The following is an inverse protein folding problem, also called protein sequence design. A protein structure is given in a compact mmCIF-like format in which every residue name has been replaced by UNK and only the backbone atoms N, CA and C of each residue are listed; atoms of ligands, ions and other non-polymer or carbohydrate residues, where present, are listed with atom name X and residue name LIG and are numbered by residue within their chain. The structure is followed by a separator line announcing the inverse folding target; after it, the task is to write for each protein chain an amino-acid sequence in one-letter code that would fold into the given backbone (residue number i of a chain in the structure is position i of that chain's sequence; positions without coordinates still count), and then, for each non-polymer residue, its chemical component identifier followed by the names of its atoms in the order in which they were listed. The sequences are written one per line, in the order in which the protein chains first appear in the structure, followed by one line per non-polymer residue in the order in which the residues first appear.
data_IF_532168132253
#
_entry.id   IF_532168132253
#
_cell.length_a   1.000
_cell.length_b   1.000
_cell.length_c   1.000
_cell.angle_alpha   90.00
_cell.angle_beta   90.00
_cell.angle_gamma   90.00
#
_symmetry.space_group_name_H-M   'P 1'
#
loop_
_entity.id
_entity.type
_entity.pdbx_description
1 polymer ?
#
# COMPACT_ATOMS: atom_id res chain seq x y z
N UNK A 1 -19.02 -23.16 -4.61
CA UNK A 1 -20.33 -21.94 -3.98
C UNK A 1 -20.76 -22.00 -2.54
N UNK A 2 -19.49 -21.60 -1.95
CA UNK A 2 -20.00 -20.95 -0.55
C UNK A 2 -20.33 -19.35 -0.42
N UNK A 3 -21.38 -18.64 -0.36
CA UNK A 3 -22.41 -17.75 0.00
C UNK A 3 -21.53 -17.32 1.05
N UNK A 4 -20.50 -16.27 1.30
CA UNK A 4 -20.34 -15.49 2.49
C UNK A 4 -22.00 -14.97 2.41
N UNK A 5 -22.75 -14.76 3.54
CA UNK A 5 -23.91 -13.88 3.56
C UNK A 5 -23.29 -12.60 4.62
N UNK A 6 -23.44 -11.50 4.17
CA UNK A 6 -22.57 -9.88 4.52
C UNK A 6 -23.07 -9.87 5.93
N UNK A 7 -21.80 -10.52 6.70
CA UNK A 7 -21.52 -9.64 7.96
C UNK A 7 -20.79 -8.64 7.58
N UNK A 8 -21.49 -7.46 8.89
CA UNK A 8 -20.62 -6.10 8.69
C UNK A 8 -19.37 -6.72 9.35
N UNK A 9 -18.45 -5.97 9.10
CA UNK A 9 -16.82 -6.17 9.58
C UNK A 9 -16.59 -4.83 10.34
N UNK A 10 -16.09 -5.36 11.87
CA UNK A 10 -15.68 -3.88 12.64
C UNK A 10 -14.21 -3.63 12.84
N UNK A 11 -13.51 -2.93 12.64
CA UNK A 11 -11.98 -2.46 13.07
C UNK A 11 -12.45 -1.38 14.16
N UNK A 12 -11.39 -1.61 15.24
CA UNK A 12 -10.80 -0.42 15.90
C UNK A 12 -10.74 0.72 15.45
N UNK A 13 -10.89 2.06 15.97
CA UNK A 13 -10.82 3.12 15.42
C UNK A 13 -9.18 3.72 16.29
N UNK A 14 -7.60 3.58 15.36
CA UNK A 14 -6.85 3.73 16.05
C UNK A 14 -6.71 4.98 16.73
N UNK A 15 -5.92 4.91 18.17
CA UNK A 15 -6.11 5.89 19.06
C UNK A 15 -5.45 7.26 18.56
N UNK A 16 -4.79 7.35 17.99
CA UNK A 16 -4.40 8.69 16.96
C UNK A 16 -5.66 9.69 15.96
N UNK A 17 -6.42 8.49 16.09
CA UNK A 17 -7.98 9.56 15.42
C UNK A 17 -9.18 8.90 16.21
N UNK A 18 -9.16 8.72 17.38
CA UNK A 18 -10.05 8.80 18.80
C UNK A 18 -10.59 9.94 18.67
N UNK A 19 -9.71 10.92 19.40
CA UNK A 19 -10.36 12.51 19.54
C UNK A 19 -11.38 13.24 17.97
N UNK A 20 -10.74 12.48 16.88
CA UNK A 20 -11.60 13.16 15.82
C UNK A 20 -12.61 11.74 15.71
N UNK A 21 -12.73 10.82 15.65
CA UNK A 21 -13.98 10.26 15.84
C UNK A 21 -15.08 11.04 16.69
N UNK A 22 -14.60 10.47 18.06
CA UNK A 22 -15.09 11.11 19.03
C UNK A 22 -16.04 12.80 18.65
N UNK A 23 -15.25 13.49 17.87
CA UNK A 23 -16.00 15.40 17.41
C UNK A 23 -16.47 14.83 16.60
N UNK A 24 -16.50 14.04 15.79
CA UNK A 24 -17.54 13.53 14.21
C UNK A 24 -18.54 12.76 15.07
N UNK A 25 -18.58 12.20 15.72
CA UNK A 25 -19.78 11.07 16.39
C UNK A 25 -21.00 12.39 16.75
N UNK A 26 -20.15 13.20 17.77
CA UNK A 26 -20.95 13.99 18.48
C UNK A 26 -21.41 15.53 17.89
N UNK A 27 -20.48 15.67 16.76
CA UNK A 27 -21.03 17.39 16.30
C UNK A 27 -20.77 17.01 14.60
N UNK A 28 -20.87 16.12 13.95
CA UNK A 28 -19.92 15.37 12.54
C UNK A 28 -21.72 15.61 11.46
N UNK A 29 -22.85 15.78 12.38
CA UNK A 29 -23.65 15.31 11.45
C UNK A 29 -23.79 16.99 10.53
N UNK A 30 -23.79 16.49 8.93
CA UNK A 30 -23.81 17.83 8.23
C UNK A 30 -22.48 18.22 7.79
N UNK A 31 -21.60 17.94 8.46
CA UNK A 31 -20.39 18.32 7.98
C UNK A 31 -19.65 17.41 6.89
N UNK A 32 -19.11 17.97 5.44
CA UNK A 32 -18.42 16.86 4.63
C UNK A 32 -16.88 17.02 4.89
N UNK A 33 -16.43 15.40 4.82
CA UNK A 33 -14.91 15.07 5.50
C UNK A 33 -14.09 15.73 4.21
N UNK A 34 -12.64 16.33 4.20
CA UNK A 34 -11.89 16.61 3.44
C UNK A 34 -11.82 15.57 2.26
N UNK A 35 -11.80 16.73 1.16
CA UNK A 35 -11.42 16.06 -0.19
C UNK A 35 -10.21 14.96 -0.29
N UNK A 36 -10.42 13.43 -0.50
CA UNK A 36 -9.58 12.52 -0.23
C UNK A 36 -8.54 13.37 -1.09
N UNK A 37 -7.50 12.26 -0.59
CA UNK A 37 -5.64 12.37 -1.69
C UNK A 37 -5.70 11.10 -2.07
N UNK A 38 -5.41 11.57 -3.53
CA UNK A 38 -5.88 9.79 -4.12
C UNK A 38 -4.19 9.07 -3.96
N UNK A 39 -4.09 7.74 -3.88
CA UNK A 39 -3.11 7.37 -3.61
C UNK A 39 -2.60 5.75 -4.06
N UNK A 40 -1.79 4.80 -4.43
CA UNK A 40 -1.29 3.64 -4.87
C UNK A 40 -0.74 3.27 -3.97
N UNK A 41 -0.73 1.50 -3.99
CA UNK A 41 0.76 0.89 -3.10
C UNK A 41 0.24 -0.67 -3.44
N UNK A 42 1.41 -1.28 -3.76
CA UNK A 42 2.02 -2.67 -4.42
C UNK A 42 1.89 -3.65 -3.14
N UNK A 43 0.73 -4.94 -3.45
CA UNK A 43 1.34 -5.69 -2.26
C UNK A 43 2.05 -6.99 -3.28
N UNK A 44 3.18 -7.41 -2.84
CA UNK A 44 3.81 -7.69 -3.44
C UNK A 44 3.90 -9.49 -2.58
N UNK A 45 3.66 -10.54 -3.88
CA UNK A 45 3.42 -11.66 -3.03
C UNK A 45 4.76 -13.14 -3.23
N UNK A 46 5.03 -13.96 -2.35
CA UNK A 46 5.75 -15.18 -2.51
C UNK A 46 5.18 -16.16 -2.13
N UNK A 47 5.60 -17.22 -2.26
CA UNK A 47 5.42 -18.30 -1.37
C UNK A 47 6.72 -18.46 -0.38
N UNK A 48 6.66 -18.94 0.83
CA UNK A 48 7.03 -18.59 1.72
C UNK A 48 6.90 -20.79 2.28
N UNK A 49 7.74 -20.47 3.21
CA UNK A 49 7.62 -21.95 3.89
C UNK A 49 6.55 -22.32 4.87
N UNK A 50 5.78 -21.23 5.13
CA UNK A 50 4.80 -21.25 5.95
C UNK A 50 2.71 -20.77 5.58
N UNK A 51 3.16 -20.27 4.28
CA UNK A 51 2.10 -19.91 3.74
C UNK A 51 2.55 -18.66 2.31
N UNK A 52 1.63 -17.88 2.46
CA UNK A 52 2.26 -16.94 1.29
C UNK A 52 2.44 -15.18 2.30
N UNK A 53 3.89 -14.80 1.73
CA UNK A 53 4.42 -14.04 2.56
C UNK A 53 3.88 -11.99 1.81
N UNK A 54 4.40 -11.35 2.41
CA UNK A 54 4.22 -9.90 1.41
C UNK A 54 5.07 -9.57 1.81
N UNK A 55 5.44 -8.45 1.09
CA UNK A 55 6.81 -7.04 1.20
C UNK A 55 5.93 -5.74 1.91
N UNK A 56 6.36 -5.66 3.45
CA UNK A 56 5.83 -4.81 4.40
C UNK A 56 6.56 -4.08 4.31
N UNK A 57 6.25 -2.80 4.88
CA UNK A 57 7.27 -1.44 4.89
C UNK A 57 6.72 -0.65 6.35
N UNK A 58 7.57 -0.43 7.28
CA UNK A 58 7.39 0.17 8.58
C UNK A 58 7.69 1.98 8.28
N UNK A 59 7.14 2.54 8.22
CA UNK A 59 7.41 4.31 8.16
C UNK A 59 6.83 4.74 9.93
N UNK A 60 8.00 5.54 10.12
CA UNK A 60 7.59 6.06 11.55
C UNK A 60 7.12 7.26 11.23
N UNK A 61 6.22 7.53 12.76
CA UNK A 61 5.76 9.34 12.74
C UNK A 61 4.57 8.93 11.95
N UNK A 62 3.77 9.95 11.56
CA UNK A 62 2.05 10.03 11.59
C UNK A 62 2.03 9.45 9.93
N UNK A 63 1.57 8.71 9.73
CA UNK A 63 1.09 7.52 7.85
C UNK A 63 0.11 8.01 7.92
N UNK A 64 -0.69 8.48 6.33
CA UNK A 64 -1.95 8.28 6.23
C UNK A 64 -2.41 7.00 5.77
N UNK A 65 -1.51 5.79 5.71
CA UNK A 65 -1.77 4.33 5.09
C UNK A 65 -1.25 3.73 6.18
N UNK A 66 -1.25 4.30 7.47
CA UNK A 66 -0.48 3.54 8.58
C UNK A 66 1.19 3.15 9.08
N UNK A 67 1.54 3.22 9.71
CA UNK A 67 2.93 3.41 9.83
C UNK A 67 3.78 1.77 9.38
N UNK A 68 2.43 0.57 10.03
CA UNK A 68 2.95 -0.75 8.88
C UNK A 68 2.12 -0.53 7.68
N UNK A 69 2.51 -0.35 6.57
CA UNK A 69 1.77 -0.74 5.13
C UNK A 69 2.74 -1.11 4.04
N UNK A 70 2.09 -1.22 2.80
CA UNK A 70 3.13 -1.77 1.84
C UNK A 70 3.95 -0.21 0.87
N UNK A 71 4.95 -0.47 0.05
CA UNK A 71 5.21 0.35 -0.98
C UNK A 71 4.23 0.63 -1.53
N UNK A 72 3.95 2.57 -1.33
CA UNK A 72 3.06 3.07 -1.77
C UNK A 72 3.17 4.83 -1.33
N UNK A 73 1.88 5.64 -2.18
CA UNK A 73 2.10 7.07 -1.56
C UNK A 73 0.63 7.77 -2.35
N UNK A 74 1.06 8.30 -2.04
CA UNK A 74 0.60 9.85 -2.83
C UNK A 74 0.63 9.57 -4.64
N UNK A 75 -0.62 10.04 -5.00
CA UNK A 75 -0.33 10.50 -6.59
C UNK A 75 0.07 11.82 -6.64
N UNK A 76 1.19 11.47 -7.90
CA UNK A 76 2.08 13.31 -7.78
C UNK A 76 1.31 13.84 -9.14
N UNK A 77 1.56 15.32 -9.39
CA UNK A 77 1.22 15.61 -10.78
C UNK A 77 2.25 15.07 -11.66
N UNK A 78 3.28 15.13 -11.30
CA UNK A 78 4.02 14.05 -12.21
C UNK A 78 3.59 12.88 -13.01
N UNK A 79 3.04 12.34 -11.91
CA UNK A 79 2.22 10.89 -12.57
C UNK A 79 1.54 10.51 -13.84
N UNK A 80 1.03 12.04 -14.66
CA UNK A 80 0.48 12.06 -15.07
C UNK A 80 1.17 12.28 -16.50
N UNK A 81 2.70 12.85 -16.64
CA UNK A 81 3.72 13.17 -17.92
C UNK A 81 3.30 11.52 -18.29
N UNK A 82 3.85 12.13 -19.35
CA UNK A 82 3.69 11.01 -20.59
C UNK A 82 4.98 10.38 -21.01
N UNK A 83 4.73 8.52 -20.68
CA UNK A 83 5.62 7.77 -20.88
C UNK A 83 5.36 6.47 -21.66
N UNK A 84 6.46 5.78 -21.85
CA UNK A 84 5.87 5.31 -23.07
C UNK A 84 5.27 3.75 -22.21
N UNK A 85 4.53 2.89 -22.90
CA UNK A 85 3.68 1.99 -21.93
C UNK A 85 3.67 0.67 -22.63
N UNK A 86 3.29 -0.14 -21.90
CA UNK A 86 2.56 -1.35 -22.14
C UNK A 86 1.97 -2.09 -21.51
N UNK A 87 1.66 -3.20 -21.86
CA UNK A 87 0.41 -3.90 -21.96
C UNK A 87 -1.44 -3.24 -22.25
N UNK A 88 -2.41 -3.34 -21.01
CA UNK A 88 -3.10 -2.59 -21.42
C UNK A 88 -2.98 -1.38 -21.27
N UNK A 89 -4.20 -1.14 -22.40
CA UNK A 89 -4.56 1.04 -22.50
C UNK A 89 -4.96 1.49 -21.06
N UNK A 90 -4.88 2.93 -21.01
CA UNK A 90 -4.93 3.56 -19.61
C UNK A 90 -6.73 2.94 -20.05
N UNK A 91 -7.62 3.05 -21.01
CA UNK A 91 -9.28 3.04 -20.93
C UNK A 91 -9.16 1.33 -20.59
N UNK A 92 -8.29 0.12 -20.80
CA UNK A 92 -8.77 -1.15 -20.34
C UNK A 92 -8.49 -1.23 -19.02
N UNK A 93 -7.54 -0.19 -18.46
CA UNK A 93 -7.13 0.26 -16.85
C UNK A 93 -8.54 0.57 -16.42
N UNK A 94 -8.86 1.63 -16.62
CA UNK A 94 -9.91 2.34 -15.92
C UNK A 94 -11.37 1.22 -15.67
N UNK A 95 -11.28 0.69 -17.45
CA UNK A 95 -12.49 -0.42 -16.81
C UNK A 95 -11.94 -1.56 -16.13
N UNK A 96 -11.28 -1.93 -15.72
CA UNK A 96 -10.75 -3.00 -14.70
C UNK A 96 -10.84 -2.71 -13.19
N UNK A 97 -10.28 -1.59 -13.27
CA UNK A 97 -10.53 -0.29 -12.09
C UNK A 97 -11.91 -0.05 -11.19
N UNK A 98 -12.96 -0.18 -12.75
CA UNK A 98 -14.42 0.47 -12.45
C UNK A 98 -13.97 1.86 -11.87
N UNK A 99 -13.27 2.49 -12.96
CA UNK A 99 -12.83 4.30 -12.91
C UNK A 99 -13.55 4.19 -13.88
N UNK A 100 -14.34 5.74 -13.98
CA UNK A 100 -15.28 6.79 -15.22
C UNK A 100 -13.96 7.57 -15.15
N UNK A 101 -13.12 7.71 -14.55
CA UNK A 101 -11.97 8.70 -14.97
C UNK A 101 -10.85 7.65 -15.53
N UNK A 102 -10.27 7.74 -16.57
CA UNK A 102 -9.33 6.89 -17.67
C UNK A 102 -7.70 7.75 -17.19
N UNK A 103 -7.49 8.99 -16.72
CA UNK A 103 -6.32 10.05 -16.78
C UNK A 103 -6.16 9.13 -14.88
N UNK A 104 -6.90 9.14 -13.99
CA UNK A 104 -7.07 9.03 -12.49
C UNK A 104 -6.54 7.57 -12.55
N UNK A 105 -7.24 6.53 -13.54
CA UNK A 105 -6.98 5.21 -13.80
C UNK A 105 -5.55 4.68 -14.01
N UNK A 106 -4.72 5.70 -14.76
CA UNK A 106 -3.95 5.75 -15.39
C UNK A 106 -2.48 6.38 -14.29
N UNK A 107 -2.44 7.58 -13.46
CA UNK A 107 -2.16 7.84 -12.85
C UNK A 107 -2.03 6.77 -11.72
N UNK A 108 -2.82 6.22 -11.23
CA UNK A 108 -3.10 5.88 -9.75
C UNK A 108 -1.72 3.84 -10.55
N UNK A 109 -1.87 3.46 -11.65
CA UNK A 109 -0.63 2.71 -12.05
C UNK A 109 0.83 3.47 -11.42
N UNK A 110 0.62 4.67 -12.35
CA UNK A 110 2.07 5.29 -12.34
C UNK A 110 2.67 5.53 -11.18
N UNK A 111 1.79 5.77 -10.02
CA UNK A 111 1.84 5.92 -8.98
C UNK A 111 2.37 4.84 -7.80
N UNK A 112 1.66 3.68 -8.18
CA UNK A 112 1.87 2.16 -7.97
C UNK A 112 3.77 1.68 -8.37
N UNK A 113 3.94 1.94 -9.77
CA UNK A 113 4.92 2.00 -10.25
C UNK A 113 5.94 2.93 -9.42
N UNK A 114 6.23 4.04 -9.58
CA UNK A 114 7.20 4.90 -9.27
C UNK A 114 7.49 4.97 -7.74
N UNK A 115 6.26 4.55 -6.41
CA UNK A 115 6.47 4.63 -5.46
C UNK A 115 6.92 3.12 -4.67
N UNK A 116 6.51 2.61 -5.68
CA UNK A 116 7.67 1.12 -5.40
C UNK A 116 8.86 1.11 -5.90
N UNK A 117 9.01 1.85 -6.78
CA UNK A 117 10.28 1.68 -7.36
C UNK A 117 11.42 2.80 -6.04
N UNK A 118 10.75 4.05 -5.93
CA UNK A 118 11.54 4.69 -4.81
C UNK A 118 11.42 4.17 -3.33
N UNK A 119 10.58 3.51 -3.00
CA UNK A 119 10.55 2.95 -1.51
C UNK A 119 11.11 1.30 -1.49
N UNK A 120 11.24 0.47 -2.70
CA UNK A 120 11.71 -0.60 -2.18
C UNK A 120 12.15 -1.16 -3.44
N UNK A 121 12.85 -0.12 -4.33
CA UNK A 121 14.07 -0.57 -5.39
C UNK A 121 13.35 -1.54 -6.70
N UNK A 122 12.19 -1.18 -6.63
CA UNK A 122 11.47 -2.20 -7.80
C UNK A 122 11.21 -2.02 -9.16
N UNK A 123 11.25 -2.27 -9.85
CA UNK A 123 11.01 -1.37 -11.20
C UNK A 123 10.44 -2.61 -11.92
N UNK A 124 8.92 -1.79 -12.43
CA UNK A 124 7.95 -2.20 -13.48
C UNK A 124 8.39 -1.87 -14.80
N UNK A 125 9.70 -1.64 -15.07
CA UNK A 125 10.01 -0.73 -16.68
C UNK A 125 11.35 -1.55 -17.37
N UNK A 126 11.12 -1.79 -18.46
CA UNK A 126 12.94 -1.92 -18.96
C UNK A 126 13.05 -1.89 -20.46
N UNK A 127 13.95 -2.00 -21.12
CA UNK A 127 13.54 -1.80 -22.76
C UNK A 127 13.01 -2.81 -23.55
N UNK A 128 12.81 -2.08 -24.74
CA UNK A 128 11.68 -3.05 -25.77
C UNK A 128 12.57 -4.53 -26.18
N UNK A 129 13.90 -4.43 -26.32
CA UNK A 129 14.67 -5.87 -26.67
C UNK A 129 14.26 -6.39 -25.15
N UNK A 130 14.59 -6.65 -23.80
CA UNK A 130 14.57 -7.15 -22.76
C UNK A 130 13.49 -7.51 -21.94
N UNK A 131 12.38 -6.43 -21.57
CA UNK A 131 11.54 -7.01 -21.36
C UNK A 131 11.48 -5.91 -19.74
N UNK A 132 10.91 -6.40 -18.55
CA UNK A 132 11.42 -5.80 -17.47
C UNK A 132 12.66 -5.97 -16.68
N UNK A 133 13.73 -4.89 -16.09
CA UNK A 133 14.68 -4.79 -16.16
C UNK A 133 15.72 -5.68 -15.32
N UNK A 134 16.18 -6.67 -15.29
CA UNK A 134 16.37 -8.04 -14.11
C UNK A 134 17.19 -7.50 -12.76
N UNK A 135 18.45 -6.28 -13.35
CA UNK A 135 19.32 -5.50 -12.48
C UNK A 135 19.19 -4.24 -12.44
N UNK A 136 18.20 -3.66 -11.08
CA UNK A 136 17.92 -2.30 -11.16
C UNK A 136 18.96 -1.98 -9.92
N UNK A 137 19.96 -2.20 -9.02
CA UNK A 137 20.74 -2.20 -8.20
C UNK A 137 22.19 -1.25 -8.33
N UNK A 138 22.85 -0.70 -7.93
CA UNK A 138 24.13 0.33 -7.50
C UNK A 138 23.86 2.01 -7.42
N UNK A 139 24.95 2.16 -7.41
CA UNK A 139 24.52 3.92 -6.79
C UNK A 139 23.97 4.81 -7.84
N UNK A 140 24.04 4.33 -8.88
CA UNK A 140 23.35 5.20 -10.10
C UNK A 140 21.88 5.59 -9.89
N UNK A 141 21.01 3.88 -9.59
CA UNK A 141 19.44 3.64 -9.25
C UNK A 141 19.25 4.21 -8.58
N UNK A 142 20.44 4.15 -6.92
CA UNK A 142 19.70 4.68 -6.07
C UNK A 142 19.43 6.31 -5.78
N UNK A 143 20.56 6.92 -6.55
CA UNK A 143 20.38 8.16 -6.86
C UNK A 143 19.11 8.80 -7.79
N UNK A 144 18.99 7.86 -8.59
CA UNK A 144 17.64 8.10 -9.27
C UNK A 144 16.44 7.76 -8.28
N UNK A 145 16.47 6.56 -7.21
CA UNK A 145 15.64 7.20 -6.77
C UNK A 145 15.23 8.10 -5.15
N UNK A 146 16.88 8.41 -5.45
CA UNK A 146 16.40 9.96 -3.91
C UNK A 146 15.91 11.45 -5.03
N UNK A 147 16.53 11.31 -6.07
CA UNK A 147 15.55 12.33 -6.74
C UNK A 147 14.37 12.34 -7.05
N UNK A 148 13.61 11.01 -7.14
CA UNK A 148 12.43 10.38 -7.42
C UNK A 148 11.77 11.34 -5.92
N UNK A 149 12.17 10.96 -4.74
CA UNK A 149 11.60 10.71 -3.52
C UNK A 149 11.68 12.32 -2.88
N UNK A 150 12.64 13.10 -3.79
CA UNK A 150 12.74 14.87 -3.60
C UNK A 150 11.81 15.10 -4.83
N UNK A 151 10.75 14.77 -5.25
CA UNK A 151 10.58 15.16 -6.71
C UNK A 151 11.40 16.38 -7.44
N UNK A 152 12.71 15.89 -7.43
CA UNK A 152 13.49 16.22 -8.79
C UNK A 152 13.41 16.19 -9.63
N UNK A 153 13.35 14.91 -10.56
CA UNK A 153 12.66 14.26 -11.64
C UNK A 153 11.75 13.44 -11.24
N UNK A 154 10.86 13.47 -12.66
CA UNK A 154 9.75 12.72 -12.47
C UNK A 154 9.66 11.44 -13.00
N UNK A 155 8.83 10.26 -13.20
CA UNK A 155 8.86 9.12 -13.13
C UNK A 155 9.06 8.79 -14.77
N UNK A 156 8.71 9.69 -15.58
CA UNK A 156 8.32 9.85 -17.06
C UNK A 156 9.83 10.24 -17.74
N UNK A 157 10.55 10.57 -17.04
CA UNK A 157 12.14 11.45 -17.46
C UNK A 157 13.10 10.19 -16.98
N UNK A 158 13.00 9.81 -15.86
CA UNK A 158 13.29 8.72 -15.53
C UNK A 158 13.66 7.46 -16.37
N UNK A 159 12.59 7.52 -16.50
CA UNK A 159 12.19 6.13 -18.11
C UNK A 159 12.13 6.54 -19.59
N UNK A 160 12.73 7.85 -20.07
CA UNK A 160 13.12 8.51 -20.94
C UNK A 160 14.25 8.32 -21.22
N UNK A 161 15.30 8.55 -20.15
CA UNK A 161 16.31 8.90 -20.11
C UNK A 161 17.00 7.72 -20.12
N UNK A 162 16.42 6.18 -19.97
CA UNK A 162 17.14 5.00 -20.18
C UNK A 162 16.38 4.29 -21.24
N UNK A 163 15.88 4.73 -22.09
CA UNK A 163 14.59 4.44 -23.24
C UNK A 163 14.30 2.94 -22.82
N UNK A 164 13.43 2.96 -21.73
CA UNK A 164 12.59 1.84 -21.19
C UNK A 164 10.65 2.28 -20.83
N UNK A 165 10.42 1.12 -20.78
CA UNK A 165 9.04 1.04 -21.07
C UNK A 165 8.56 0.68 -19.51
N UNK A 166 7.09 1.54 -19.37
CA UNK A 166 6.16 0.74 -18.19
C UNK A 166 5.56 -0.57 -18.66
N UNK A 167 6.30 -1.45 -17.48
CA UNK A 167 5.44 -2.55 -18.26
C UNK A 167 3.59 -2.24 -17.14
N UNK A 168 2.92 -1.77 -17.23
CA UNK A 168 1.64 -2.05 -16.85
C UNK A 168 1.02 -3.34 -16.39
N UNK A 169 1.25 -4.12 -17.35
CA UNK A 169 0.65 -5.57 -17.10
C UNK A 169 1.58 -6.34 -16.11
N UNK A 170 2.88 -6.27 -15.08
CA UNK A 170 3.12 -6.23 -13.98
C UNK A 170 1.98 -6.19 -12.61
N UNK A 171 0.90 -5.04 -13.04
CA UNK A 171 0.92 -5.05 -11.28
C UNK A 171 -1.26 -5.86 -11.82
N UNK A 172 -2.07 -6.35 -11.04
CA UNK A 172 -3.17 -6.91 -10.66
C UNK A 172 -4.24 -6.32 -9.83
N UNK A 173 -5.05 -5.62 -10.20
CA UNK A 173 -5.99 -4.96 -9.53
C UNK A 173 -6.26 -5.55 -7.97
N UNK A 174 -6.28 -5.04 -6.65
CA UNK A 174 -6.52 -5.90 -5.63
C UNK A 174 -7.56 -5.21 -5.32
N UNK A 175 -8.12 -4.49 -4.33
CA UNK A 175 -9.23 -3.57 -4.20
C UNK A 175 -9.47 -2.16 -3.95
N UNK A 176 -9.63 -1.61 -3.39
CA UNK A 176 -10.03 -0.07 -3.76
C UNK A 176 -10.33 0.62 -1.82
N UNK A 177 -9.71 1.18 -1.35
CA UNK A 177 -10.20 1.92 0.01
C UNK A 177 -10.02 2.90 -0.07
N UNK A 178 -11.32 3.93 0.49
CA UNK A 178 -11.66 4.93 0.64
C UNK A 178 -11.54 5.20 2.37
N UNK A 179 -10.58 5.85 3.20
CA UNK A 179 -11.02 6.36 4.67
C UNK A 179 -11.91 7.50 4.68
N UNK A 180 -12.94 7.13 6.06
CA UNK A 180 -13.79 7.69 7.00
C UNK A 180 -13.97 8.94 6.52
N UNK A 181 -14.45 9.79 6.81
CA UNK A 181 -15.33 10.69 6.43
C UNK A 181 -14.65 12.27 7.74
N UNK A 182 -14.31 11.28 8.98
CA UNK A 182 -13.45 11.98 9.87
C UNK A 182 -12.26 12.38 10.12
N UNK A 183 -11.62 11.12 9.46
CA UNK A 183 -10.27 10.99 9.37
C UNK A 183 -9.65 12.84 8.65
N UNK A 184 -8.18 13.28 9.20
CA UNK A 184 -8.58 14.73 8.51
C UNK A 184 -7.37 14.42 7.05
N UNK A 185 -6.50 13.69 7.21
CA UNK A 185 -5.62 13.27 6.05
C UNK A 185 -6.42 12.33 5.29
N UNK A 186 -7.40 12.54 4.58
CA UNK A 186 -7.99 11.21 3.67
C UNK A 186 -7.33 10.67 2.67
N UNK A 187 -7.48 9.64 2.65
CA UNK A 187 -7.11 8.87 1.24
C UNK A 187 -8.15 7.60 0.57
N UNK A 188 -7.97 8.26 -0.78
CA UNK A 188 -8.72 7.57 -1.70
C UNK A 188 -7.06 6.64 -2.85
N UNK A 189 -7.30 5.49 -1.81
CA UNK A 189 -6.06 4.52 -2.24
C UNK A 189 -6.75 2.55 -2.98
N UNK A 190 -5.79 2.78 -3.92
CA UNK A 190 -5.87 1.59 -5.16
C UNK A 190 -4.54 0.80 -4.17
N UNK A 191 -4.54 -0.42 -4.16
CA UNK A 191 -4.18 -1.60 -4.20
C UNK A 191 -4.04 -2.31 -5.33
N UNK A 192 -2.57 -2.33 -5.88
CA UNK A 192 -2.53 -3.36 -6.62
C UNK A 192 -1.34 -4.94 -5.70
N UNK A 193 -1.47 -5.64 -6.74
CA UNK A 193 -0.71 -6.76 -6.80
C UNK A 193 -0.05 -7.05 -7.15
N UNK A 194 1.41 -7.94 -6.93
CA UNK A 194 2.46 -7.99 -7.72
C UNK A 194 3.16 -8.61 -7.49
N UNK A 195 3.91 -9.99 -8.45
CA UNK A 195 5.20 -10.08 -8.17
C UNK A 195 6.42 -9.44 -8.07
N UNK A 196 7.88 -10.08 -7.25
CA UNK A 196 8.88 -9.14 -7.73
C UNK A 196 9.17 -9.62 -9.02
N UNK A 197 9.69 -8.86 -10.07
CA UNK A 197 10.26 -9.38 -11.09
C UNK A 197 11.89 -9.95 -11.12
N UNK A 198 12.21 -11.20 -11.95
CA UNK A 198 13.10 -12.24 -11.60
C UNK A 198 14.27 -11.13 -11.80
N UNK A 199 15.39 -11.48 -10.90
CA UNK A 199 16.70 -10.94 -11.08
C UNK A 199 16.52 -9.70 -9.99
N UNK A 200 15.72 -8.96 -9.50
CA UNK A 200 15.26 -7.85 -8.79
C UNK A 200 15.27 -8.51 -7.07
N UNK A 201 15.83 -7.23 -6.66
CA UNK A 201 15.57 -7.55 -5.04
C UNK A 201 15.00 -6.21 -4.64
N UNK A 202 14.54 -6.40 -3.29
CA UNK A 202 13.66 -4.90 -2.29
C UNK A 202 15.30 -4.52 -1.92
N UNK A 203 15.14 -3.26 -1.87
CA UNK A 203 16.22 -2.50 -1.07
C UNK A 203 15.45 -1.28 -0.54
N UNK A 204 15.22 -1.08 0.53
CA UNK A 204 15.16 0.21 1.22
C UNK A 204 15.59 1.90 0.44
N UNK A 205 15.02 2.64 0.36
CA UNK A 205 15.73 3.98 0.32
C UNK A 205 16.86 3.99 0.95
N UNK A 206 17.86 4.74 0.61
CA UNK A 206 18.87 4.74 1.52
C UNK A 206 19.25 6.10 2.52
N UNK A 207 18.57 6.87 2.17
CA UNK A 207 17.54 8.61 2.85
C UNK A 207 17.44 7.87 3.87
N UNK A 208 16.31 6.38 3.76
CA UNK A 208 15.42 5.86 4.79
C UNK A 208 16.27 5.01 6.43
N UNK A 209 17.87 4.65 5.79
CA UNK A 209 18.25 3.55 6.45
C UNK A 209 18.08 3.88 8.14
N UNK A 210 17.97 2.92 8.77
CA UNK A 210 17.89 2.85 10.27
C UNK A 210 16.57 4.11 11.01
N UNK A 211 15.93 4.32 9.82
CA UNK A 211 14.07 4.65 9.89
C UNK A 211 13.25 3.75 9.55
N UNK A 212 13.07 3.69 8.16
CA UNK A 212 12.64 2.59 7.67
C UNK A 212 12.45 1.36 7.61
N UNK A 213 11.81 0.05 7.56
CA UNK A 213 12.33 -1.42 7.77
C UNK A 213 11.19 -2.00 6.24
N UNK A 214 11.97 -2.52 5.79
CA UNK A 214 11.53 -3.54 4.27
C UNK A 214 11.70 -4.79 4.58
N UNK A 215 10.72 -5.77 4.67
CA UNK A 215 10.90 -7.33 4.35
C UNK A 215 9.56 -7.68 4.36
N UNK A 216 10.36 -9.37 4.12
CA UNK A 216 8.92 -10.58 4.09
C UNK A 216 8.65 -10.33 5.11
N UNK A 217 7.41 -10.97 5.14
CA UNK A 217 6.35 -11.26 6.28
C UNK A 217 5.24 -12.36 5.83
N UNK A 218 5.37 -13.72 6.44
CA UNK A 218 4.55 -14.22 6.23
C UNK A 218 3.19 -14.01 7.03
N UNK A 219 2.19 -13.61 5.72
CA UNK A 219 0.90 -13.00 6.18
C UNK A 219 -0.50 -13.40 7.13
N UNK A 220 -0.12 -14.76 7.53
CA UNK A 220 -0.90 -15.47 8.52
C UNK A 220 -0.30 -15.27 10.07
N UNK A 221 1.31 -15.30 9.95
CA UNK A 221 1.39 -15.54 11.33
C UNK A 221 1.77 -14.32 11.80
N UNK A 222 1.88 -12.72 11.02
CA UNK A 222 1.28 -11.44 11.36
C UNK A 222 0.12 -11.21 12.08
N UNK A 223 -0.69 -12.30 11.57
CA UNK A 223 -1.89 -11.72 12.29
C UNK A 223 -2.56 -13.08 13.53
N UNK A 224 -1.61 -14.22 12.87
CA UNK A 224 -1.99 -15.14 14.39
C UNK A 224 -1.03 -15.18 15.48
N UNK A 225 0.45 -14.68 15.17
CA UNK A 225 1.14 -14.87 16.38
C UNK A 225 2.35 -13.65 15.56
N UNK A 226 2.20 -12.53 15.75
CA UNK A 226 3.07 -11.73 15.22
C UNK A 226 4.52 -11.22 15.73
N UNK A 227 4.48 -12.27 17.11
CA UNK A 227 6.11 -12.01 17.79
C UNK A 227 6.68 -13.38 17.03
N UNK A 228 6.30 -13.85 16.40
CA UNK A 228 6.84 -15.08 15.34
C UNK A 228 7.80 -14.49 13.94
N UNK A 229 6.89 -13.18 14.04
CA UNK A 229 8.06 -12.14 12.72
C UNK A 229 8.76 -11.48 13.06
N UNK A 230 9.35 -10.69 12.57
CA UNK A 230 10.64 -9.93 12.55
C UNK A 230 10.00 -8.28 12.93
N UNK A 231 8.92 -8.06 12.65
CA UNK A 231 8.12 -6.89 12.55
C UNK A 231 7.72 -6.38 14.09
N UNK A 232 7.02 -6.68 15.28
CA UNK A 232 7.22 -6.64 16.49
C UNK A 232 8.56 -5.93 16.79
N UNK A 233 9.50 -6.37 16.39
CA UNK A 233 10.87 -6.32 16.81
C UNK A 233 11.66 -4.96 16.31
N UNK A 234 11.36 -4.81 14.85
CA UNK A 234 11.66 -3.46 14.00
C UNK A 234 10.62 -2.31 15.01
N UNK A 235 9.94 -2.36 15.45
CA UNK A 235 9.03 -1.33 16.19
C UNK A 235 9.75 -1.29 17.60
N UNK A 236 9.62 -2.08 18.29
CA UNK A 236 10.62 -1.98 20.02
C UNK A 236 11.63 -1.52 19.59
N UNK A 237 12.66 -1.72 18.72
CA UNK A 237 13.69 -1.05 18.25
C UNK A 237 13.76 0.45 18.47
N UNK A 238 12.71 1.07 17.42
CA UNK A 238 12.49 2.44 17.22
C UNK A 238 11.65 3.22 18.78
N UNK A 239 10.90 2.56 19.31
CA UNK A 239 10.06 2.85 20.67
C UNK A 239 11.59 3.31 21.57
N UNK A 240 12.25 2.02 21.41
CA UNK A 240 13.88 2.48 22.56
C UNK A 240 14.12 3.97 22.34
N UNK A 241 14.71 3.99 20.45
CA UNK A 241 15.83 4.83 19.98
C UNK A 241 14.49 6.38 20.43
N UNK A 242 13.37 6.83 19.98
CA UNK A 242 12.32 7.84 20.21
C UNK A 242 12.10 7.87 21.75
N UNK A 243 12.74 7.08 22.77
CA UNK A 243 12.02 7.78 23.99
C UNK A 243 10.44 7.92 23.96
N UNK A 244 9.74 7.61 22.86
CA UNK A 244 8.59 8.35 22.87
C UNK A 244 7.20 6.36 23.75
N UNK A 245 7.40 5.52 24.31
CA UNK A 245 6.98 4.53 24.79
C UNK A 245 7.22 4.74 26.11
N UNK A 246 6.00 4.40 26.96
CA UNK A 246 6.37 3.74 28.68
C UNK A 246 6.05 2.16 28.51
N UNK A 247 5.76 1.51 27.09
CA UNK A 247 6.00 0.37 27.05
C UNK A 247 6.71 -0.63 25.50
N UNK A 248 7.91 -0.24 25.56
CA UNK A 248 8.30 -0.72 24.22
C UNK A 248 8.04 -2.41 23.90
N UNK A 249 7.31 -3.16 24.82
CA UNK A 249 6.91 -4.65 23.94
C UNK A 249 5.48 -4.08 23.72
N UNK A 250 4.95 -2.98 23.29
CA UNK A 250 3.22 -3.02 23.14
C UNK A 250 3.66 -3.18 21.73
N UNK A 251 2.58 -4.32 21.08
CA UNK A 251 2.74 -3.97 19.66
C UNK A 251 1.06 -4.64 19.52
N UNK A 252 0.19 -3.66 18.43
CA UNK A 252 -1.11 -3.90 18.37
C UNK A 252 -1.12 -3.59 16.65
N UNK A 253 -1.09 -4.59 15.94
CA UNK A 253 -1.52 -4.71 14.71
C UNK A 253 -2.83 -3.51 13.87
N UNK A 254 -3.63 -3.34 14.81
CA UNK A 254 -4.41 -2.18 14.44
C UNK A 254 -4.29 -1.22 14.62
N UNK A 255 -3.53 -0.89 15.30
CA UNK A 255 -3.06 0.45 15.76
C UNK A 255 -2.06 0.79 14.72
N UNK A 256 -1.01 -0.03 14.64
CA UNK A 256 -0.37 0.63 12.99
C UNK A 256 -0.54 0.55 12.04
N UNK A 257 -1.92 -0.22 11.00
CA UNK A 257 -2.24 -0.57 9.81
C UNK A 257 -3.47 0.20 9.99
N UNK A 258 -3.93 0.55 8.44
CA UNK A 258 -5.40 0.90 7.95
C UNK A 258 -6.30 -0.60 7.63
N UNK A 259 -7.60 -0.35 8.04
CA UNK A 259 -8.50 -0.94 7.62
C UNK A 259 -8.12 -1.66 6.23
N UNK A 260 -7.92 -1.27 5.33
CA UNK A 260 -7.58 -1.62 4.01
C UNK A 260 -6.14 -2.43 4.09
N UNK A 261 -5.12 -2.13 4.70
CA UNK A 261 -3.48 -2.66 4.82
C UNK A 261 -4.07 -3.79 5.46
N UNK A 262 -5.00 -3.74 6.67
CA UNK A 262 -5.75 -5.24 7.26
C UNK A 262 -6.13 -6.39 6.30
N UNK A 263 -7.22 -6.10 5.62
CA UNK A 263 -8.09 -6.38 4.55
C UNK A 263 -6.96 -7.33 3.65
N UNK A 264 -5.96 -6.61 3.32
CA UNK A 264 -5.02 -7.27 2.21
C UNK A 264 -3.94 -8.19 2.95
N UNK A 265 -3.76 -7.80 3.74
CA UNK A 265 -2.78 -9.33 4.81
C UNK A 265 -3.56 -9.92 4.68
N UNK A 266 -4.56 -10.15 5.23
CA UNK A 266 -5.49 -11.39 5.35
C UNK A 266 -6.16 -12.10 3.98
N UNK A 267 -6.56 -11.11 2.94
CA UNK A 267 -6.54 -11.53 1.93
C UNK A 267 -4.92 -12.27 1.16
N UNK A 268 -3.82 -11.70 1.69
CA UNK A 268 -2.84 -13.02 1.25
C UNK A 268 -2.62 -14.23 2.30
N UNK A 269 -2.91 -13.59 3.39
CA UNK A 269 -2.77 -15.14 4.20
C UNK A 269 -4.40 -15.93 4.03
N UNK A 270 -5.28 -16.20 3.24
CA UNK A 270 -5.97 -17.20 3.09
C UNK A 270 -5.55 -17.69 1.35
N UNK A 271 -4.61 -16.98 1.01
CA UNK A 271 -4.60 -17.42 -0.23
C UNK A 271 -3.58 -18.63 0.23
N UNK A 272 -3.88 -20.02 -1.44
CA UNK A 272 -2.81 -21.46 -1.11
C UNK A 272 -1.63 -20.91 -1.91
N UNK A 273 -1.63 -20.14 -2.71
CA UNK A 273 -0.52 -19.82 -3.23
C UNK A 273 -0.38 -18.57 -4.06
N UNK A 274 1.16 -17.90 -3.85
CA UNK A 274 1.34 -16.66 -4.62
C UNK A 274 0.57 -16.37 -5.95
N UNK A 275 0.64 -17.38 -6.72
CA UNK A 275 0.27 -17.73 -8.17
C UNK A 275 -1.30 -17.38 -8.01
N UNK A 276 -1.70 -18.13 -7.18
CA UNK A 276 -3.58 -18.05 -6.37
C UNK A 276 -3.92 -16.87 -6.53
N UNK A 277 -3.49 -16.02 -5.51
CA UNK A 277 -2.96 -15.17 -5.26
C UNK A 277 -3.40 -13.69 -6.22
N UNK A 278 -2.65 -14.10 -7.26
CA UNK A 278 -2.54 -13.37 -8.66
C UNK A 278 -3.15 -13.82 -9.98
N UNK A 279 -3.60 -14.81 -9.35
CA UNK A 279 -4.59 -15.17 -10.84
C UNK A 279 -6.35 -14.90 -10.29
N UNK A 280 -6.69 -14.76 -8.99
CA UNK A 280 -8.10 -14.24 -8.30
C UNK A 280 -8.26 -12.99 -8.88
N UNK A 281 -9.61 -12.86 -9.22
CA UNK A 281 -10.73 -11.82 -9.96
C UNK A 281 -10.73 -11.00 -8.66
N UNK A 282 -10.86 -9.68 -8.54
CA UNK A 282 -11.11 -8.83 -7.56
C UNK A 282 -12.39 -8.00 -7.69
N UNK A 283 -12.77 -7.35 -6.68
CA UNK A 283 -14.18 -6.67 -6.36
C UNK A 283 -13.47 -5.23 -6.49
N UNK A 284 -13.56 -3.96 -7.34
CA UNK A 284 -12.61 -2.94 -7.24
C UNK A 284 -13.96 -2.04 -7.13
N UNK A 285 -15.22 -2.45 -6.26
CA UNK A 285 -16.42 -1.10 -5.82
C UNK A 285 -15.57 -0.87 -4.61
N UNK A 286 -15.07 0.51 -3.85
CA UNK A 286 -14.61 1.55 -2.99
C UNK A 286 -15.19 0.98 -2.22
N UNK A 287 -14.50 0.64 -1.18
CA UNK A 287 -14.48 0.24 0.46
C UNK A 287 -14.36 1.40 1.33
N UNK A 288 -15.27 2.15 1.98
CA UNK A 288 -14.82 3.24 2.74
C UNK A 288 -15.88 2.82 4.13
N UNK A 289 -14.89 2.30 5.02
CA UNK A 289 -15.67 2.14 5.99
C UNK A 289 -16.31 2.76 7.37
N UNK A 290 -17.35 2.97 7.35
CA UNK A 290 -18.30 4.51 8.53
C UNK A 290 -17.95 3.91 9.66
N UNK A 291 -18.10 5.28 10.18
CA UNK A 291 -17.85 5.54 11.86
C UNK A 291 -19.12 5.42 12.84
N UNK A 292 -19.35 4.55 13.18
CA UNK A 292 -20.79 4.22 14.30
C UNK A 292 -19.86 3.83 15.77
N UNK A 293 -20.65 4.11 16.59
CA UNK A 293 -20.73 3.54 18.06
C UNK A 293 -20.68 2.14 18.18
N UNK A 294 -20.67 1.32 18.72
CA UNK A 294 -20.60 0.25 19.80
C UNK A 294 -20.51 -0.20 20.84
N UNK A 295 -21.42 -0.54 21.83
CA UNK A 295 -20.97 -0.52 23.44
C UNK A 295 -20.58 0.57 23.58
N UNK A 296 -20.73 1.74 23.32
CA UNK A 296 -20.25 3.34 23.92
C UNK A 296 -18.94 3.75 23.30
N UNK A 297 -18.18 2.52 22.55
CA UNK A 297 -16.66 2.92 21.66
C UNK A 297 -16.91 3.18 20.30
N UNK A 298 -16.20 4.26 19.76
CA UNK A 298 -16.59 4.30 18.51
C UNK A 298 -15.77 3.04 17.69
N UNK A 299 -16.25 2.38 16.69
CA UNK A 299 -15.89 1.24 15.84
C UNK A 299 -15.85 2.03 14.37
N UNK A 300 -15.23 1.62 13.44
CA UNK A 300 -15.23 1.80 11.97
C UNK A 300 -16.13 0.08 11.12
N UNK A 301 -17.29 0.57 11.12
CA UNK A 301 -17.86 -0.44 10.06
C UNK A 301 -17.40 -0.24 8.77
N UNK A 302 -17.48 -1.51 8.17
CA UNK A 302 -17.63 -1.98 6.45
C UNK A 302 -18.40 -2.54 6.76
N UNK A 303 -19.70 -2.42 5.52
CA UNK A 303 -20.64 -3.22 5.15
C UNK A 303 -19.79 -4.71 4.14
N UNK A 304 -20.41 -5.72 4.29
CA UNK A 304 -19.78 -6.94 3.17
C UNK A 304 -20.46 -6.83 1.67
#
# INVERSE_FOLDING_TARGET
MSGHRGGERIFTVPPAHAKAARAWLDRGIGLNGSSPRHGAATVFVRDGDRGVETLMLHRPGRQAMGTLSFPGGITETSDDEPLDWRGPSSAQWAHKLLSEDIGLARRSLVTAARKTFVEAGILFAGTPMHGVAENVEGVDWMRSRELLATEDISFADLLAKRSMAFHSECLRPLSHWATSDFVHQRLDLLFFAAAVPVGQRHCALATQRGRAWLGWVDARALLEDPWSTDVPETFRQQAEDSARSDDPWHFDLEELTTPGVRCAVEAVAEASSAVAFLAARRDMRVKRPRLDLRDGEPVLVLDG
#
